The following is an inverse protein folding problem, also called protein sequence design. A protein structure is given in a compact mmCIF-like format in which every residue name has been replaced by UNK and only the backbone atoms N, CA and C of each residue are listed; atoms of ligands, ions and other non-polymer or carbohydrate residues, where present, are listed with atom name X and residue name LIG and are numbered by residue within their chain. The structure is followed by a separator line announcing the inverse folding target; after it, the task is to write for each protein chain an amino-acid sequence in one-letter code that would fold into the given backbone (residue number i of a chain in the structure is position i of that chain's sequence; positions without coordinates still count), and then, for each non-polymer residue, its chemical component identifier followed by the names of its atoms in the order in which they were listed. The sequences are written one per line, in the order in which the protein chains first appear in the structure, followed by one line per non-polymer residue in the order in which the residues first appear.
data_IF_212611025427
#
_entry.id   IF_212611025427
#
_cell.length_a   1.000
_cell.length_b   1.000
_cell.length_c   1.000
_cell.angle_alpha   90.00
_cell.angle_beta   90.00
_cell.angle_gamma   90.00
#
_symmetry.space_group_name_H-M   'P 1'
#
loop_
_entity.id
_entity.type
_entity.pdbx_description
1 polymer ?
#
# COMPACT_ATOMS: atom_id res chain seq x y z
N UNK A 1 4.83 19.14 8.46
CA UNK A 1 4.15 17.78 9.18
C UNK A 1 2.86 17.48 8.97
N UNK A 2 2.19 18.39 9.91
CA UNK A 2 1.01 18.58 9.65
C UNK A 2 -0.35 18.14 8.52
N UNK A 3 0.44 18.65 7.57
CA UNK A 3 -0.51 17.84 5.65
C UNK A 3 -0.14 16.53 5.70
N UNK A 4 0.89 16.17 6.13
CA UNK A 4 1.01 14.69 6.09
C UNK A 4 0.60 14.15 6.95
N UNK A 5 -0.15 14.28 7.60
CA UNK A 5 -0.89 13.67 8.66
C UNK A 5 -2.33 13.83 8.43
N UNK A 6 -2.89 15.09 8.29
CA UNK A 6 -4.76 15.09 7.73
C UNK A 6 -4.64 14.36 6.76
N UNK A 7 -3.57 14.47 5.67
CA UNK A 7 -4.04 14.06 4.18
C UNK A 7 -3.34 12.66 4.13
N UNK A 8 -3.91 11.45 5.10
CA UNK A 8 -2.78 10.24 5.43
C UNK A 8 -4.17 9.32 4.80
N UNK A 9 -4.27 8.94 3.75
CA UNK A 9 -5.09 8.01 3.27
C UNK A 9 -5.80 7.06 4.04
N UNK A 10 -5.09 6.14 5.06
CA UNK A 10 -5.27 5.31 6.38
C UNK A 10 -6.21 6.50 7.60
N UNK A 11 -5.72 7.62 7.75
CA UNK A 11 -6.75 8.23 8.46
C UNK A 11 -7.73 8.93 8.22
N UNK A 12 -8.09 9.26 6.60
CA UNK A 12 -9.04 9.64 6.05
C UNK A 12 -10.21 8.33 6.10
N UNK A 13 -9.79 7.42 5.74
CA UNK A 13 -10.45 6.17 5.88
C UNK A 13 -11.20 5.87 7.49
N UNK A 14 -10.30 6.04 8.31
CA UNK A 14 -10.86 5.72 9.89
C UNK A 14 -12.04 6.69 9.83
N UNK A 15 -11.58 7.81 9.89
CA UNK A 15 -12.78 8.99 9.55
C UNK A 15 -13.92 8.80 8.85
N UNK A 16 -13.70 8.28 7.80
CA UNK A 16 -14.79 7.86 6.92
C UNK A 16 -16.02 6.65 7.81
N UNK A 17 -14.93 5.27 7.84
CA UNK A 17 -15.68 4.37 8.74
C UNK A 17 -16.33 4.85 10.14
N UNK A 18 -15.82 5.60 10.58
CA UNK A 18 -16.36 5.94 11.41
C UNK A 18 -18.15 7.06 11.73
N UNK A 19 -17.68 7.80 10.46
CA UNK A 19 -18.95 8.39 10.57
C UNK A 19 -19.92 7.77 9.80
N UNK A 20 -19.83 6.77 8.82
CA UNK A 20 -20.45 5.93 8.16
C UNK A 20 -21.19 5.10 9.05
N UNK A 21 -20.42 5.02 10.48
CA UNK A 21 -20.81 3.98 11.32
C UNK A 21 -22.24 4.93 12.22
N UNK A 22 -21.32 6.01 12.45
CA UNK A 22 -22.76 6.81 13.28
C UNK A 22 -24.32 7.25 12.69
N UNK A 23 -23.74 7.56 11.36
CA UNK A 23 -24.97 7.89 10.34
C UNK A 23 -25.00 6.87 9.68
N UNK A 24 -25.97 5.98 9.98
CA UNK A 24 -27.03 5.06 8.67
C UNK A 24 -27.22 5.18 7.52
N UNK A 25 -27.47 6.65 7.13
CA UNK A 25 -28.14 7.24 5.72
C UNK A 25 -26.77 7.42 5.14
N UNK A 26 -26.41 6.73 4.15
CA UNK A 26 -25.31 7.62 3.27
C UNK A 26 -25.37 9.22 2.97
N UNK A 27 -26.32 9.56 2.84
CA UNK A 27 -26.96 10.83 2.31
C UNK A 27 -25.95 11.95 3.38
N UNK A 28 -26.61 11.74 4.96
CA UNK A 28 -26.00 11.96 5.69
C UNK A 28 -24.03 12.27 6.04
N UNK A 29 -24.20 10.81 5.50
CA UNK A 29 -22.41 10.57 5.88
C UNK A 29 -21.63 11.51 5.04
N UNK A 30 -22.01 11.39 3.38
CA UNK A 30 -21.73 12.17 2.70
C UNK A 30 -21.57 13.83 3.29
N UNK A 31 -22.86 14.26 3.62
CA UNK A 31 -23.04 15.80 3.96
C UNK A 31 -21.90 15.84 5.09
N UNK A 32 -21.86 14.92 6.41
CA UNK A 32 -20.91 15.09 7.22
C UNK A 32 -19.17 15.12 7.09
N UNK A 33 -19.29 14.12 5.91
CA UNK A 33 -17.90 13.82 5.21
C UNK A 33 -17.06 15.15 4.90
N UNK A 34 -18.10 16.03 3.78
CA UNK A 34 -17.99 17.19 3.29
C UNK A 34 -17.67 18.36 4.41
N UNK A 35 -18.25 18.31 5.45
CA UNK A 35 -18.26 19.32 6.18
C UNK A 35 -16.89 19.52 7.44
N UNK A 36 -16.62 18.16 7.32
CA UNK A 36 -15.35 17.82 8.22
C UNK A 36 -13.87 18.25 7.74
N UNK A 37 -14.24 17.76 6.25
CA UNK A 37 -12.88 18.09 4.67
C UNK A 37 -12.51 19.30 4.57
N UNK A 38 -14.01 20.23 4.99
CA UNK A 38 -14.19 21.75 4.50
C UNK A 38 -13.06 22.64 5.12
N UNK A 39 -12.87 22.75 6.20
CA UNK A 39 -11.59 23.60 7.12
C UNK A 39 -10.16 23.01 6.44
N UNK A 40 -10.02 21.91 5.85
CA UNK A 40 -8.66 21.29 5.51
C UNK A 40 -8.92 22.06 3.89
N UNK A 41 -10.06 21.91 3.11
CA UNK A 41 -10.00 22.69 1.87
C UNK A 41 -9.75 24.09 1.51
N UNK A 42 -10.44 24.80 3.06
CA UNK A 42 -10.37 26.40 2.73
C UNK A 42 -8.77 27.03 3.31
N UNK A 43 -8.21 26.23 4.30
CA UNK A 43 -6.56 26.68 5.02
C UNK A 43 -6.03 25.91 3.20
N UNK A 44 -6.23 25.08 2.70
CA UNK A 44 -4.90 24.92 1.29
C UNK A 44 -5.15 26.08 0.76
N UNK A 45 -6.65 26.32 -0.15
CA UNK A 45 -7.07 27.64 -1.02
C UNK A 45 -6.55 29.09 -0.47
N UNK A 46 -6.36 29.08 1.35
CA UNK A 46 -6.12 31.20 1.72
C UNK A 46 -4.44 30.75 2.57
N UNK A 47 -3.53 29.87 2.74
CA UNK A 47 -2.53 29.34 3.38
C UNK A 47 -2.01 29.12 2.67
N UNK A 48 -1.84 28.31 1.54
CA UNK A 48 -0.90 27.14 0.27
C UNK A 48 -0.43 28.32 -0.52
N UNK A 49 0.59 28.74 -0.43
CA UNK A 49 0.81 29.47 -1.93
C UNK A 49 0.90 28.94 -2.96
N UNK A 50 0.90 29.02 -4.71
CA UNK A 50 0.77 28.33 -5.87
C UNK A 50 2.12 27.80 -5.46
N UNK A 51 1.92 26.51 -6.44
CA UNK A 51 3.55 25.71 -6.62
C UNK A 51 4.90 26.50 -7.22
N UNK A 52 6.18 26.62 -6.96
CA UNK A 52 6.99 27.43 -7.32
C UNK A 52 7.21 26.55 -8.65
N UNK A 53 7.10 25.02 -8.77
CA UNK A 53 7.12 23.98 -9.89
C UNK A 53 6.41 24.93 -11.13
N UNK A 54 5.21 25.02 -10.26
CA UNK A 54 4.16 25.78 -11.66
C UNK A 54 4.86 26.81 -12.55
N UNK A 55 5.58 27.66 -11.35
CA UNK A 55 5.82 28.83 -11.72
C UNK A 55 7.29 29.21 -12.34
N UNK A 56 7.68 27.96 -12.53
CA UNK A 56 9.34 27.85 -13.37
C UNK A 56 8.35 27.36 -14.16
N UNK A 57 7.71 26.37 -14.38
CA UNK A 57 7.21 25.87 -15.86
C UNK A 57 6.52 27.00 -16.70
N UNK A 58 5.96 27.54 -15.90
CA UNK A 58 5.44 29.06 -16.86
C UNK A 58 6.46 29.76 -17.31
N UNK A 59 7.45 30.41 -16.91
CA UNK A 59 8.46 30.86 -16.68
C UNK A 59 8.63 32.44 -15.92
N UNK A 60 7.98 32.09 -14.95
CA UNK A 60 7.62 33.63 -14.53
C UNK A 60 8.62 33.63 -12.81
N UNK A 61 10.20 33.68 -13.05
CA UNK A 61 10.99 33.23 -12.12
C UNK A 61 11.04 34.61 -10.74
N UNK A 62 10.00 35.47 -10.95
CA UNK A 62 9.47 36.32 -9.70
C UNK A 62 8.97 36.01 -9.18
N UNK A 63 7.62 35.32 -9.61
CA UNK A 63 6.30 34.56 -8.85
C UNK A 63 6.69 33.76 -7.87
N UNK A 64 7.82 32.96 -8.73
CA UNK A 64 8.77 31.07 -8.11
C UNK A 64 9.57 31.64 -7.07
N UNK A 65 10.00 32.97 -6.81
CA UNK A 65 10.73 33.22 -5.71
C UNK A 65 9.72 33.66 -4.53
N UNK A 66 8.76 34.47 -4.76
CA UNK A 66 7.71 35.08 -3.51
C UNK A 66 6.91 33.68 -3.24
N UNK A 67 6.68 32.49 -4.03
CA UNK A 67 6.31 31.39 -3.57
C UNK A 67 7.14 30.84 -2.74
N UNK A 68 8.40 30.87 -2.71
CA UNK A 68 9.48 30.02 -2.19
C UNK A 68 9.46 30.62 -0.72
N UNK A 69 9.31 32.09 -0.95
CA UNK A 69 9.97 33.12 0.31
C UNK A 69 8.64 32.72 0.81
N UNK A 70 7.27 32.44 0.51
CA UNK A 70 6.03 32.37 1.44
C UNK A 70 6.46 30.64 2.03
N UNK A 71 6.64 29.51 1.41
CA UNK A 71 6.95 28.32 1.94
C UNK A 71 7.61 28.23 2.80
N UNK A 72 9.21 28.76 2.91
CA UNK A 72 10.08 28.78 3.50
C UNK A 72 9.69 29.38 4.57
N UNK A 73 9.13 30.26 4.87
CA UNK A 73 8.54 31.28 5.74
C UNK A 73 7.67 30.35 6.61
N UNK A 74 6.65 29.88 5.94
CA UNK A 74 5.63 28.84 6.83
C UNK A 74 5.94 27.21 7.09
N UNK A 75 7.32 27.02 6.49
CA UNK A 75 8.42 25.72 6.91
C UNK A 75 8.93 26.37 8.29
N UNK A 76 9.41 28.04 8.63
CA UNK A 76 10.65 28.01 9.59
C UNK A 76 11.89 27.88 8.84
N UNK A 77 12.23 27.49 7.47
CA UNK A 77 13.40 27.28 6.65
C UNK A 77 14.09 28.42 6.15
N UNK A 78 15.43 28.51 6.70
CA UNK A 78 15.84 29.77 5.79
C UNK A 78 15.95 29.32 4.42
N UNK A 79 16.26 30.45 3.25
CA UNK A 79 15.58 29.96 1.92
C UNK A 79 16.53 30.05 1.32
N UNK A 80 17.31 28.72 0.69
CA UNK A 80 18.66 28.51 -0.41
C UNK A 80 18.13 29.35 -1.81
N UNK A 81 18.76 29.90 -1.69
CA UNK A 81 19.07 30.52 -3.31
C UNK A 81 19.65 29.58 -4.03
N UNK A 82 19.01 28.68 -4.91
CA UNK A 82 18.84 27.82 -6.02
C UNK A 82 18.68 28.54 -6.89
N UNK A 83 19.87 28.60 -7.81
CA UNK A 83 19.41 28.63 -9.70
C UNK A 83 18.91 27.99 -9.89
N UNK A 84 17.83 28.00 -10.24
CA UNK A 84 16.99 27.31 -11.07
C UNK A 84 17.37 27.08 -12.68
N UNK A 85 17.37 26.10 -13.77
CA UNK A 85 17.61 25.98 -15.13
C UNK A 85 16.48 25.92 -15.78
N UNK A 86 16.45 26.95 -16.77
CA UNK A 86 15.15 27.43 -17.01
C UNK A 86 14.88 26.23 -18.09
N UNK A 87 13.76 26.10 -18.13
CA UNK A 87 12.75 25.05 -18.98
C UNK A 87 13.20 25.32 -20.04
N UNK A 88 13.61 24.75 -21.36
CA UNK A 88 14.20 25.01 -22.76
C UNK A 88 12.96 24.42 -23.63
N UNK A 89 12.16 23.52 -23.25
CA UNK A 89 11.83 22.43 -24.05
C UNK A 89 10.09 22.39 -23.13
N UNK A 90 9.32 22.53 -23.59
CA UNK A 90 8.28 21.63 -22.88
C UNK A 90 7.48 20.40 -23.47
N UNK A 91 8.17 19.53 -22.96
CA UNK A 91 7.64 17.86 -23.61
C UNK A 91 6.26 17.46 -22.81
N UNK A 92 6.07 17.54 -24.43
CA UNK A 92 4.10 17.31 -24.42
C UNK A 92 3.68 15.23 -24.38
N UNK A 93 2.51 15.37 -23.66
CA UNK A 93 2.31 13.66 -23.78
C UNK A 93 2.35 13.28 -24.80
N UNK A 94 2.80 13.69 -26.17
CA UNK A 94 2.72 12.70 -27.37
C UNK A 94 4.35 12.34 -27.00
N UNK A 95 5.67 13.26 -26.85
CA UNK A 95 6.70 12.93 -26.43
C UNK A 95 6.81 11.50 -25.26
N UNK A 96 6.10 11.75 -24.30
CA UNK A 96 5.84 10.42 -23.56
C UNK A 96 5.47 8.95 -23.91
N UNK A 97 4.94 8.84 -25.17
CA UNK A 97 4.10 7.89 -26.12
C UNK A 97 5.21 7.41 -26.93
N UNK A 98 5.94 8.38 -27.42
CA UNK A 98 6.85 8.27 -28.42
C UNK A 98 8.44 7.38 -28.18
N UNK A 99 8.47 7.85 -26.72
CA UNK A 99 10.01 7.59 -26.18
C UNK A 99 9.94 6.05 -25.34
N UNK A 100 9.72 5.00 -26.38
CA UNK A 100 9.25 3.70 -25.77
C UNK A 100 10.09 3.83 -23.94
N UNK A 101 11.17 4.07 -23.82
CA UNK A 101 11.72 4.06 -22.32
C UNK A 101 11.11 4.52 -21.34
N UNK A 102 10.05 5.52 -21.66
CA UNK A 102 9.62 6.19 -20.67
C UNK A 102 7.97 5.62 -20.69
N UNK A 103 7.28 5.33 -22.04
CA UNK A 103 6.42 4.60 -21.83
C UNK A 103 6.37 3.31 -21.06
N UNK A 104 7.45 2.13 -21.43
CA UNK A 104 7.50 1.50 -20.51
C UNK A 104 6.91 1.86 -18.73
N UNK A 105 8.07 3.00 -18.66
CA UNK A 105 8.04 3.47 -17.24
C UNK A 105 6.84 3.77 -16.86
N UNK A 106 5.58 4.69 -17.58
CA UNK A 106 4.28 4.95 -17.04
C UNK A 106 3.47 3.49 -17.18
N UNK A 107 3.50 2.87 -18.13
CA UNK A 107 2.93 1.46 -18.22
C UNK A 107 2.94 0.68 -16.78
N UNK A 108 4.30 0.64 -16.67
CA UNK A 108 4.48 -0.19 -14.92
C UNK A 108 3.85 0.69 -14.08
N UNK A 109 3.74 1.36 -13.92
CA UNK A 109 3.39 2.51 -13.11
C UNK A 109 1.86 2.58 -12.96
N UNK A 110 1.10 2.73 -14.11
CA UNK A 110 -0.41 2.84 -14.54
C UNK A 110 -0.78 0.65 -13.91
N UNK A 111 0.17 -0.53 -14.33
CA UNK A 111 -0.29 -1.69 -13.73
C UNK A 111 -0.30 -1.31 -12.23
N UNK A 112 0.68 -1.03 -11.92
CA UNK A 112 0.55 -0.77 -10.46
C UNK A 112 -0.16 -0.05 -9.79
N UNK A 113 -0.93 0.74 -10.28
CA UNK A 113 -2.29 1.90 -9.81
C UNK A 113 -3.38 0.97 -9.99
N UNK A 114 -3.75 0.64 -11.06
CA UNK A 114 -4.64 -0.45 -11.62
C UNK A 114 -4.68 -1.81 -10.48
N UNK A 115 -3.81 -2.72 -10.09
CA UNK A 115 -3.51 -3.53 -9.56
C UNK A 115 -4.06 -3.04 -7.78
N UNK A 116 -3.66 -2.11 -7.80
CA UNK A 116 -3.67 -1.15 -6.25
C UNK A 116 -5.11 -1.02 -5.98
N UNK A 117 -5.96 -0.33 -7.07
CA UNK A 117 -7.04 0.10 -7.03
C UNK A 117 -7.83 -1.43 -7.29
N UNK A 118 -7.95 -2.62 -8.04
CA UNK A 118 -8.23 -3.38 -7.85
C UNK A 118 -8.52 -4.37 -6.57
N UNK A 119 -7.45 -4.12 -6.21
CA UNK A 119 -7.28 -4.77 -4.60
C UNK A 119 -7.63 -4.14 -3.60
N UNK A 120 -7.66 -2.97 -3.54
CA UNK A 120 -9.03 -2.24 -2.85
C UNK A 120 -9.94 -1.97 -2.76
N UNK A 121 -10.65 -1.83 -3.98
CA UNK A 121 -12.06 -2.22 -4.14
C UNK A 121 -12.47 -3.99 -3.72
N UNK A 122 -11.66 -4.89 -3.95
CA UNK A 122 -11.80 -6.09 -3.46
C UNK A 122 -12.00 -6.43 -2.21
N UNK A 123 -11.01 -5.38 -1.65
CA UNK A 123 -10.85 -5.29 0.17
C UNK A 123 -12.33 -4.52 0.44
N UNK A 124 -12.66 -3.56 -0.16
CA UNK A 124 -14.03 -3.24 0.13
C UNK A 124 -15.23 -3.80 0.08
N UNK A 125 -15.54 -4.32 -1.00
CA UNK A 125 -16.94 -5.66 -1.30
C UNK A 125 -16.54 -6.61 -0.66
N UNK A 126 -15.28 -7.48 -0.17
CA UNK A 126 -15.03 -8.30 0.41
C UNK A 126 -15.29 -8.57 1.93
N UNK A 127 -15.21 -6.61 2.37
CA UNK A 127 -15.51 -6.97 3.71
C UNK A 127 -16.09 -7.54 4.62
N UNK A 128 -17.07 -7.18 3.69
CA UNK A 128 -18.98 -7.23 4.02
C UNK A 128 -18.93 -9.06 4.59
N UNK A 129 -18.29 -9.46 3.65
CA UNK A 129 -18.21 -11.28 3.79
C UNK A 129 -17.29 -11.98 4.73
N UNK A 130 -16.81 -11.19 5.06
CA UNK A 130 -15.59 -11.18 6.27
C UNK A 130 -16.87 -11.49 7.70
N UNK A 131 -16.63 -12.32 8.34
CA UNK A 131 -17.52 -12.75 9.61
C UNK A 131 -17.60 -11.43 10.51
N UNK A 132 -18.55 -10.89 11.53
CA UNK A 132 -18.44 -9.92 12.13
C UNK A 132 -18.93 -8.56 11.35
N UNK A 133 -18.70 -7.49 11.87
CA UNK A 133 -19.09 -6.28 11.61
C UNK A 133 -18.17 -5.70 10.70
N UNK A 134 -19.06 -4.86 9.53
CA UNK A 134 -18.42 -4.68 8.65
C UNK A 134 -17.45 -3.22 8.86
N UNK A 135 -17.71 -2.40 9.07
CA UNK A 135 -17.15 -1.09 10.28
C UNK A 135 -16.19 -1.83 10.65
N UNK A 136 -16.07 -2.73 11.57
CA UNK A 136 -14.57 -3.12 12.57
C UNK A 136 -13.81 -3.17 11.66
N UNK A 137 -14.38 -4.28 10.65
CA UNK A 137 -13.14 -5.08 9.37
C UNK A 137 -12.77 -3.69 8.49
N UNK A 138 -13.33 -2.61 8.46
CA UNK A 138 -12.98 -1.33 7.75
C UNK A 138 -11.99 -0.67 8.63
N UNK A 139 -12.64 -0.43 9.75
CA UNK A 139 -11.14 -0.14 11.04
C UNK A 139 -9.71 -0.88 11.04
N UNK A 140 -9.93 -1.94 10.74
CA UNK A 140 -8.42 -2.98 11.34
C UNK A 140 -7.81 -2.56 10.07
N UNK A 141 -8.19 -2.54 8.53
CA UNK A 141 -7.78 -2.47 7.35
C UNK A 141 -6.97 -1.20 7.42
N UNK A 142 -7.79 0.30 7.96
CA UNK A 142 -7.33 1.49 7.56
C UNK A 142 -6.44 1.76 9.11
N UNK A 143 -6.47 0.94 10.08
CA UNK A 143 -5.32 1.03 10.86
C UNK A 143 -3.92 0.38 10.32
N UNK A 144 -4.15 -0.84 9.66
CA UNK A 144 -3.04 -1.63 8.97
C UNK A 144 -2.29 -0.36 7.94
N UNK A 145 -2.78 0.02 6.72
CA UNK A 145 -2.82 1.11 6.10
C UNK A 145 -2.08 2.42 6.99
N UNK A 146 -2.41 2.75 7.96
CA UNK A 146 -1.74 3.91 8.72
C UNK A 146 -0.54 3.31 9.02
N UNK A 147 -0.46 2.07 9.66
CA UNK A 147 0.54 1.40 10.39
C UNK A 147 2.11 1.69 9.38
N UNK A 148 1.89 1.04 8.13
CA UNK A 148 2.42 0.65 7.07
C UNK A 148 3.20 1.60 6.37
N UNK A 149 2.76 3.06 6.89
CA UNK A 149 3.00 4.14 6.30
C UNK A 149 3.94 4.55 7.37
N UNK A 150 4.74 3.94 8.48
CA UNK A 150 5.83 4.52 9.17
C UNK A 150 6.95 3.38 8.90
N UNK A 151 8.03 4.13 8.64
CA UNK A 151 9.62 3.39 8.33
C UNK A 151 9.62 2.12 9.52
N UNK A 152 9.33 0.96 8.99
CA UNK A 152 9.74 0.03 9.88
C UNK A 152 8.79 -1.06 10.50
N UNK A 153 7.54 -0.44 10.08
CA UNK A 153 5.82 -1.34 10.32
C UNK A 153 5.81 -2.37 9.34
N UNK A 154 6.12 -2.31 8.28
CA UNK A 154 6.69 -3.64 8.21
C UNK A 154 7.31 -4.64 8.24
N UNK A 155 8.20 -4.51 9.06
CA UNK A 155 9.42 -5.23 9.29
C UNK A 155 8.11 -5.81 10.31
N UNK A 156 7.71 -5.43 11.30
CA UNK A 156 7.17 -5.90 12.53
C UNK A 156 5.87 -6.78 12.11
N UNK A 157 5.20 -6.20 11.02
CA UNK A 157 3.98 -6.59 10.65
C UNK A 157 4.07 -8.02 9.91
N UNK A 158 5.39 -8.38 9.12
CA UNK A 158 6.00 -9.62 8.57
C UNK A 158 6.47 -10.39 10.22
N UNK A 159 7.13 -10.25 11.21
CA UNK A 159 7.54 -10.66 12.44
C UNK A 159 6.07 -11.25 13.05
N UNK A 160 4.91 -10.00 13.47
CA UNK A 160 4.03 -10.70 13.90
C UNK A 160 3.18 -11.38 13.49
N UNK A 161 2.64 -11.96 11.71
CA UNK A 161 1.85 -12.46 11.05
C UNK A 161 3.32 -14.02 10.82
N UNK A 162 3.94 -13.58 10.76
CA UNK A 162 4.97 -15.37 10.97
C UNK A 162 5.36 -15.74 12.30
N UNK A 163 5.02 -15.23 13.33
CA UNK A 163 4.72 -15.69 15.02
C UNK A 163 3.23 -16.09 15.22
N UNK A 164 2.39 -15.47 14.82
CA UNK A 164 1.01 -16.15 14.98
C UNK A 164 0.94 -16.90 13.93
N UNK A 165 1.57 -17.10 12.67
CA UNK A 165 1.34 -18.16 12.01
C UNK A 165 2.19 -19.66 12.29
N UNK A 166 3.59 -19.05 13.18
CA UNK A 166 4.20 -20.17 13.68
C UNK A 166 3.35 -21.06 14.99
N UNK A 167 2.95 -19.84 15.82
CA UNK A 167 2.06 -20.61 16.94
C UNK A 167 0.81 -21.52 16.60
N UNK A 168 -0.25 -20.92 15.67
CA UNK A 168 -1.37 -21.85 14.91
C UNK A 168 -0.66 -22.89 14.60
N UNK A 169 0.56 -23.01 13.92
CA UNK A 169 1.29 -24.55 13.40
C UNK A 169 1.20 -25.10 14.20
N UNK A 170 2.13 -24.65 15.28
CA UNK A 170 2.34 -25.56 16.57
C UNK A 170 1.16 -26.06 17.51
N UNK A 171 0.25 -25.18 17.64
CA UNK A 171 -0.82 -25.69 18.19
C UNK A 171 -1.55 -26.41 17.01
N UNK A 172 -2.23 -26.26 15.99
CA UNK A 172 -2.95 -26.98 15.42
C UNK A 172 -2.29 -27.91 14.26
N UNK A 173 -1.10 -28.44 14.01
CA UNK A 173 -0.51 -29.21 13.67
C UNK A 173 -0.03 -30.63 14.59
N UNK A 174 -1.06 -31.29 14.54
CA UNK A 174 -1.15 -32.56 14.88
C UNK A 174 -0.45 -33.80 14.71
N UNK A 175 -0.60 -33.20 13.21
CA UNK A 175 0.04 -34.69 12.55
C UNK A 175 1.54 -34.37 12.85
N UNK A 176 2.29 -33.94 12.99
CA UNK A 176 3.65 -34.17 13.47
C UNK A 176 4.01 -34.43 14.84
N UNK A 177 2.82 -34.38 15.89
CA UNK A 177 3.30 -34.65 17.46
C UNK A 177 3.68 -36.01 17.19
N UNK A 178 3.38 -37.01 16.69
CA UNK A 178 3.40 -38.11 17.60
C UNK A 178 4.25 -39.29 16.15
N UNK A 179 4.48 -38.79 15.14
CA UNK A 179 5.03 -39.60 13.87
C UNK A 179 6.36 -39.94 14.15
N UNK A 180 6.75 -40.81 14.51
CA UNK A 180 8.24 -41.67 15.06
C UNK A 180 8.49 -41.86 13.57
N UNK A 181 9.83 -40.42 12.71
CA UNK A 181 10.43 -41.05 11.85
C UNK A 181 11.54 -42.35 11.64
N UNK A 182 11.55 -42.88 12.48
CA UNK A 182 12.86 -43.63 13.04
C UNK A 182 12.59 -45.15 12.36
N UNK A 183 11.10 -44.94 11.51
CA UNK A 183 10.88 -46.50 10.87
C UNK A 183 10.22 -46.49 9.40
N UNK A 184 10.93 -45.69 8.94
CA UNK A 184 11.42 -45.35 7.20
C UNK A 184 12.14 -46.67 6.68
N UNK A 185 11.22 -47.64 6.34
CA UNK A 185 11.94 -49.33 6.03
C UNK A 185 12.25 -48.65 4.64
N UNK A 186 13.37 -47.99 4.57
CA UNK A 186 14.16 -47.83 3.07
C UNK A 186 14.48 -48.89 2.63
N UNK A 187 14.67 -49.92 3.22
CA UNK A 187 15.41 -51.71 2.99
C UNK A 187 14.45 -52.43 2.24
N UNK A 188 12.99 -52.61 2.67
CA UNK A 188 11.66 -53.51 1.96
C UNK A 188 12.05 -53.48 0.62
N UNK A 189 11.63 -52.08 0.10
CA UNK A 189 11.19 -51.81 -1.43
C UNK A 189 12.71 -52.30 -2.06
N UNK A 190 13.63 -52.38 -2.02
CA UNK A 190 15.28 -52.80 -2.74
C UNK A 190 15.42 -54.26 -2.41
N UNK A 191 14.85 -54.92 -1.43
CA UNK A 191 14.94 -56.26 -1.40
C UNK A 191 13.45 -57.03 -2.19
N UNK A 192 12.60 -56.62 -1.56
CA UNK A 192 11.73 -57.13 -3.06
C UNK A 192 11.60 -56.92 -4.27
N UNK A 193 12.15 -55.73 -5.17
CA UNK A 193 12.38 -55.66 -6.01
C UNK A 193 13.65 -56.44 -6.71
N UNK A 194 14.53 -56.97 -6.26
CA UNK A 194 15.88 -57.99 -6.60
C UNK A 194 15.33 -59.14 -6.17
N UNK A 195 14.45 -59.75 -5.70
CA UNK A 195 14.18 -60.65 -5.41
C UNK A 195 13.30 -61.51 -6.69
N UNK A 196 12.10 -60.25 -6.48
CA UNK A 196 11.21 -60.41 -8.35
C UNK A 196 12.29 -60.20 -9.83
N UNK A 197 13.39 -59.83 -9.86
CA UNK A 197 14.52 -59.76 -10.66
C UNK A 197 15.06 -61.63 -10.33
N UNK A 198 15.75 -62.06 -9.33
CA UNK A 198 16.21 -63.41 -9.26
C UNK A 198 15.27 -64.52 -9.76
N UNK A 199 14.01 -64.25 -9.49
CA UNK A 199 13.07 -65.09 -9.87
C UNK A 199 12.78 -65.13 -11.32
N UNK A 200 12.35 -63.96 -11.92
CA UNK A 200 12.65 -63.75 -13.67
C UNK A 200 13.88 -64.72 -14.34
N UNK A 201 15.09 -64.84 -14.32
CA UNK A 201 16.40 -64.66 -14.59
C UNK A 201 16.40 -66.38 -14.14
N UNK A 202 16.06 -67.17 -13.30
CA UNK A 202 15.86 -68.19 -13.01
C UNK A 202 14.60 -69.25 -14.01
N UNK A 203 13.86 -68.38 -14.53
CA UNK A 203 12.82 -69.19 -15.31
C UNK A 203 12.93 -68.97 -16.95
N UNK A 204 14.37 -68.90 -17.25
CA UNK A 204 15.07 -68.99 -18.93
C UNK A 204 16.14 -69.65 -19.29
#
# INVERSE_FOLDING_TARGET
MFLRAVFNWGIGRIMLTIICWLFNDWRTACLVCTLVASPALILIIFVLPESPTWFHYNDKPEKMRESERKICKLAGIQMKNVKHEQIVEQKKFSDIVRDRKMFKRVAVLWLMWFVASLTGYAMDLGSSNISGNLFLNQIVFAILITLSNHPGSVYAIIFVLGTVNLFVSFNWLVETKNINLDHVDVHKETTEVNSEIEEDELLL
#
